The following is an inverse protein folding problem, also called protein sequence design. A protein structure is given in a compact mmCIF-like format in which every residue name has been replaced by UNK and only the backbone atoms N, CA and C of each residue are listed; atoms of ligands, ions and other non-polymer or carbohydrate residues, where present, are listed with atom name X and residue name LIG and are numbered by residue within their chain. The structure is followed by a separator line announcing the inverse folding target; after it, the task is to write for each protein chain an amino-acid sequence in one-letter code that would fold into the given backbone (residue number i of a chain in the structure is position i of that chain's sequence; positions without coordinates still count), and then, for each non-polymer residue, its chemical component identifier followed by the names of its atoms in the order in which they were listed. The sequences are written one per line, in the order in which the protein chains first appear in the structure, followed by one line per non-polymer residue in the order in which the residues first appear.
data_IF_478583962270
#
_entry.id   IF_478583962270
#
_cell.length_a   1.000
_cell.length_b   1.000
_cell.length_c   1.000
_cell.angle_alpha   90.00
_cell.angle_beta   90.00
_cell.angle_gamma   90.00
#
_symmetry.space_group_name_H-M   'P 1'
#
loop_
_entity.id
_entity.type
_entity.pdbx_description
1 polymer ?
#
# COMPACT_ATOMS: atom_id res chain seq x y z
N UNK A 1 24.02 16.74 7.92
CA UNK A 1 24.56 15.54 7.48
C UNK A 1 23.58 14.05 7.59
N UNK A 2 22.03 13.99 6.89
CA UNK A 2 21.10 13.09 7.40
C UNK A 2 20.85 11.45 7.30
N UNK A 3 20.90 10.67 7.87
CA UNK A 3 20.86 9.03 7.59
C UNK A 3 19.53 8.78 7.24
N UNK A 4 19.26 8.23 6.17
CA UNK A 4 17.44 8.16 5.78
C UNK A 4 17.48 6.50 6.30
N UNK A 5 16.31 5.99 6.74
CA UNK A 5 15.73 4.66 6.84
C UNK A 5 14.75 4.68 6.30
N UNK A 6 14.44 3.76 5.77
CA UNK A 6 13.51 2.94 5.34
C UNK A 6 12.86 1.77 6.17
N UNK A 7 11.92 2.17 6.88
CA UNK A 7 11.07 0.15 7.61
C UNK A 7 10.12 -0.06 6.21
N UNK A 8 10.38 -1.33 6.34
CA UNK A 8 9.49 -2.09 5.02
C UNK A 8 9.83 -3.43 5.63
N UNK A 9 8.15 -3.92 5.37
CA UNK A 9 7.96 -5.46 5.34
C UNK A 9 8.48 -5.68 3.62
N UNK A 10 8.78 -7.12 3.70
CA UNK A 10 8.83 -7.93 2.28
C UNK A 10 7.44 -8.14 1.61
N UNK A 11 7.55 -7.93 0.23
CA UNK A 11 6.06 -7.86 -0.56
C UNK A 11 5.73 -9.41 -1.14
N UNK A 12 5.49 -10.27 0.31
CA UNK A 12 4.70 -11.28 0.22
C UNK A 12 3.69 -11.47 0.00
N UNK A 13 2.62 -12.58 -1.09
CA UNK A 13 1.73 -12.81 -1.15
C UNK A 13 1.12 -13.22 0.42
N UNK A 14 -0.03 -12.82 1.04
CA UNK A 14 -0.33 -13.24 2.13
C UNK A 14 0.15 -12.63 3.48
N UNK A 15 1.24 -11.91 3.49
CA UNK A 15 2.02 -10.98 4.31
C UNK A 15 1.85 -9.97 4.26
N UNK A 16 1.46 -9.20 3.28
CA UNK A 16 1.63 -7.46 3.13
C UNK A 16 0.17 -7.24 2.82
N UNK A 17 -0.53 -6.16 2.95
CA UNK A 17 -1.52 -5.23 2.35
C UNK A 17 -2.56 -6.15 2.22
N UNK A 18 -3.07 -7.19 3.40
CA UNK A 18 -4.22 -7.67 3.77
C UNK A 18 -5.39 -7.51 3.62
N UNK A 19 -5.56 -5.73 4.08
CA UNK A 19 -6.89 -5.26 3.65
C UNK A 19 -7.01 -4.65 2.30
N UNK A 20 -6.57 -4.91 1.03
CA UNK A 20 -6.67 -5.23 -0.08
C UNK A 20 -7.43 -6.40 -0.62
N UNK A 21 -7.27 -7.61 0.37
CA UNK A 21 -8.47 -8.24 -0.24
C UNK A 21 -9.73 -8.11 0.45
N UNK A 22 -10.57 -7.92 0.10
CA UNK A 22 -11.25 -9.25 -1.01
C UNK A 22 -10.73 -9.01 -2.86
N UNK A 23 -10.77 -7.16 -2.08
CA UNK A 23 -10.62 -6.60 -4.09
C UNK A 23 -9.86 -6.67 -4.68
N UNK A 24 -8.87 -7.18 -4.28
CA UNK A 24 -7.35 -7.71 -4.74
C UNK A 24 -7.11 -9.10 -3.92
N UNK A 25 -6.88 -10.13 -4.96
CA UNK A 25 -5.65 -11.51 -4.50
C UNK A 25 -4.34 -11.08 -3.63
N UNK A 26 -4.58 -11.94 -3.13
CA UNK A 26 -2.65 -11.69 -1.87
C UNK A 26 -1.77 -11.52 -3.11
N UNK A 27 -1.52 -12.39 -4.28
CA UNK A 27 -0.60 -11.91 -5.29
C UNK A 27 -0.63 -10.97 -5.67
N UNK A 28 -1.97 -10.36 -6.30
CA UNK A 28 -2.13 -8.42 -6.44
C UNK A 28 -2.02 -7.35 -5.58
N UNK A 29 -2.34 -7.86 -4.35
CA UNK A 29 -2.13 -6.88 -3.02
C UNK A 29 -0.59 -6.93 -2.92
N UNK A 30 0.42 -8.21 -2.86
CA UNK A 30 1.77 -8.11 -2.74
C UNK A 30 2.32 -7.65 -4.14
N UNK A 31 1.96 -7.63 -5.20
CA UNK A 31 2.06 -6.88 -6.37
C UNK A 31 2.04 -5.22 -6.06
N UNK A 32 1.08 -4.64 -5.75
CA UNK A 32 1.19 -3.70 -5.41
C UNK A 32 1.86 -2.83 -4.31
N UNK A 33 1.72 -3.88 -3.04
CA UNK A 33 2.98 -3.42 -2.12
C UNK A 33 4.62 -3.14 -2.40
N UNK A 34 4.96 -3.93 -3.32
CA UNK A 34 6.34 -4.49 -4.18
C UNK A 34 6.60 -3.01 -4.89
N UNK A 35 4.93 -2.79 -5.62
CA UNK A 35 5.01 -1.45 -6.78
C UNK A 35 5.20 -0.21 -5.85
N UNK A 36 4.73 0.22 -4.73
CA UNK A 36 4.51 1.07 -3.56
C UNK A 36 6.17 1.38 -3.05
N UNK A 37 6.73 0.13 -2.77
CA UNK A 37 7.92 -0.03 -1.75
C UNK A 37 9.22 0.73 -2.75
N UNK A 38 9.28 -0.21 -4.13
CA UNK A 38 10.09 0.22 -5.03
C UNK A 38 9.77 1.72 -5.32
N UNK A 39 8.78 2.54 -5.66
CA UNK A 39 8.04 3.80 -5.82
C UNK A 39 9.14 4.72 -4.53
N UNK A 40 8.57 3.67 -3.32
CA UNK A 40 9.37 4.71 -1.89
C UNK A 40 10.87 4.96 -2.19
N UNK A 41 11.38 4.01 -2.47
CA UNK A 41 13.13 3.49 -2.54
C UNK A 41 13.88 4.35 -3.57
N UNK A 42 12.69 4.82 -4.48
CA UNK A 42 13.26 5.43 -5.57
C UNK A 42 13.68 6.97 -5.46
N UNK A 43 12.55 6.87 -4.63
CA UNK A 43 12.96 8.69 -4.08
C UNK A 43 13.62 9.09 -2.79
N UNK A 44 14.25 7.93 -2.11
CA UNK A 44 14.69 8.01 -0.86
C UNK A 44 16.41 8.01 -1.87
N UNK A 45 16.52 6.97 -2.50
CA UNK A 45 17.75 7.20 -3.35
C UNK A 45 18.28 7.92 -4.34
N UNK A 46 17.16 9.14 -4.67
CA UNK A 46 17.56 10.73 -4.91
C UNK A 46 17.57 11.54 -4.02
N UNK A 47 17.17 11.42 -3.01
CA UNK A 47 17.13 12.58 -1.88
C UNK A 47 18.72 12.55 -1.28
N UNK A 48 19.56 13.45 -1.11
CA UNK A 48 20.79 13.85 -0.74
C UNK A 48 20.87 13.36 0.99
N UNK A 49 21.65 12.39 0.87
CA UNK A 49 21.64 11.39 2.42
C UNK A 49 23.13 11.33 2.80
N UNK A 50 23.70 10.97 3.58
CA UNK A 50 24.86 10.56 4.36
C UNK A 50 24.87 8.47 3.75
N UNK A 51 23.80 7.99 4.55
CA UNK A 51 23.73 6.59 4.93
C UNK A 51 21.98 6.81 4.35
N UNK A 52 22.02 5.47 3.38
CA UNK A 52 19.96 4.59 3.51
C UNK A 52 19.98 3.20 3.71
N UNK A 53 19.62 3.37 4.72
CA UNK A 53 18.71 2.12 5.28
C UNK A 53 17.55 1.61 5.03
N UNK A 54 17.74 0.27 5.14
CA UNK A 54 16.78 -0.64 4.92
C UNK A 54 16.30 -1.41 5.81
N UNK A 55 15.74 -0.66 6.49
CA UNK A 55 14.91 -1.95 8.46
C UNK A 55 14.08 -2.87 7.53
N UNK A 56 14.32 -4.34 7.65
CA UNK A 56 13.62 -5.20 6.55
C UNK A 56 13.18 -6.04 7.67
N UNK A 57 11.83 -6.15 7.69
CA UNK A 57 11.43 -7.86 8.17
C UNK A 57 11.00 -8.48 6.83
N UNK A 58 11.57 -9.88 6.57
CA UNK A 58 11.67 -10.65 5.79
C UNK A 58 13.16 -10.37 4.47
N UNK A 59 13.29 -11.12 3.41
CA UNK A 59 14.31 -11.11 2.82
C UNK A 59 14.42 -9.89 1.33
N UNK A 60 15.71 -9.35 1.71
CA UNK A 60 15.83 -8.50 0.09
C UNK A 60 15.72 -9.22 -1.02
N UNK A 61 15.24 -8.69 -1.96
CA UNK A 61 14.83 -9.39 -3.20
C UNK A 61 14.90 -8.55 -4.33
N UNK A 62 14.72 -9.03 -6.07
CA UNK A 62 15.15 -8.54 -7.19
C UNK A 62 14.08 -7.04 -7.14
N UNK A 63 13.20 -6.69 -6.31
CA UNK A 63 13.17 -5.35 -6.15
C UNK A 63 13.77 -4.51 -5.47
N UNK A 64 14.84 -4.88 -4.37
CA UNK A 64 15.56 -3.69 -3.71
C UNK A 64 16.35 -2.96 -4.61
N UNK A 65 16.68 -1.87 -5.10
CA UNK A 65 17.80 -1.56 -5.64
C UNK A 65 19.18 -1.39 -5.27
N UNK A 66 20.51 -1.28 -5.47
CA UNK A 66 21.18 -0.89 -4.81
C UNK A 66 21.52 0.15 -4.09
N UNK A 67 22.30 0.85 -3.59
CA UNK A 67 22.51 1.96 -2.72
C UNK A 67 21.93 2.08 -1.50
N UNK A 68 21.11 0.92 -0.78
CA UNK A 68 20.64 0.44 0.50
C UNK A 68 21.94 -0.48 0.87
N UNK A 69 22.25 0.19 2.53
CA UNK A 69 22.46 -1.09 3.31
C UNK A 69 20.82 -1.40 3.97
N UNK A 70 21.42 -2.89 4.29
CA UNK A 70 19.86 -3.52 4.82
C UNK A 70 20.13 -4.44 5.75
N UNK A 71 19.05 -3.86 6.99
CA UNK A 71 19.60 -4.36 8.24
C UNK A 71 17.93 -5.25 9.21
N UNK A 72 18.06 -6.04 9.55
CA UNK A 72 17.07 -6.81 9.41
C UNK A 72 16.30 -6.33 10.86
N UNK A 73 14.71 -5.99 10.87
CA UNK A 73 13.78 -5.58 12.08
C UNK A 73 14.16 -6.49 13.35
N UNK A 74 13.74 -5.97 14.13
CA UNK A 74 14.07 -6.91 15.52
C UNK A 74 12.91 -6.98 15.62
N UNK A 75 12.62 -8.11 16.78
CA UNK A 75 11.51 -8.88 17.26
C UNK A 75 10.85 -7.55 17.98
N UNK A 76 9.37 -8.15 18.06
CA UNK A 76 8.63 -7.12 18.84
C UNK A 76 7.46 -6.28 18.35
N UNK A 77 7.07 -5.43 18.80
CA UNK A 77 5.76 -3.96 18.30
C UNK A 77 6.93 -3.06 17.13
N UNK A 78 6.09 -2.13 16.52
CA UNK A 78 6.53 -1.16 15.71
C UNK A 78 6.99 -0.54 16.53
N UNK A 79 6.71 0.38 17.21
CA UNK A 79 7.32 0.84 18.07
C UNK A 79 9.17 0.84 18.90
N UNK A 80 8.73 -0.88 19.32
CA UNK A 80 10.36 -1.25 19.44
C UNK A 80 11.27 -1.12 17.79
N UNK A 81 10.51 -1.71 16.86
CA UNK A 81 10.94 -1.71 15.49
C UNK A 81 11.35 -0.30 15.19
N UNK A 82 11.26 0.85 15.33
CA UNK A 82 11.71 2.21 15.10
C UNK A 82 12.40 2.43 15.57
N UNK A 83 12.52 2.05 17.21
CA UNK A 83 13.44 2.57 18.19
C UNK A 83 14.48 1.91 17.54
N UNK A 84 14.76 0.80 17.40
CA UNK A 84 16.00 0.17 16.93
C UNK A 84 16.41 0.42 15.74
N UNK A 85 15.72 1.29 15.09
CA UNK A 85 16.47 1.67 13.86
C UNK A 85 16.69 2.91 14.31
N UNK A 86 16.15 4.00 14.74
CA UNK A 86 16.88 5.10 15.48
C UNK A 86 18.38 5.23 16.43
N UNK A 87 18.02 3.93 17.52
CA UNK A 87 19.62 3.76 17.81
C UNK A 87 20.52 2.95 16.93
N UNK A 88 20.13 3.09 16.03
CA UNK A 88 21.61 2.20 15.45
C UNK A 88 22.47 3.71 14.12
N UNK A 89 21.28 5.07 14.53
CA UNK A 89 21.84 6.60 14.14
C UNK A 89 22.62 6.78 15.06
N UNK A 90 23.93 7.77 14.58
CA UNK A 90 24.75 8.63 15.82
C UNK A 90 24.40 10.34 15.09
N UNK A 91 23.88 10.48 14.41
CA UNK A 91 23.33 11.66 14.59
C UNK A 91 22.16 11.98 13.69
N UNK A 92 21.64 13.13 12.82
CA UNK A 92 20.28 12.97 12.64
C UNK A 92 19.70 12.32 11.47
N UNK A 93 18.67 11.49 11.90
CA UNK A 93 17.90 10.53 11.01
C UNK A 93 16.76 10.83 10.62
N UNK A 94 16.24 10.10 9.10
CA UNK A 94 14.53 10.71 9.00
C UNK A 94 14.39 9.36 8.30
N UNK A 95 13.28 8.64 9.16
CA UNK A 95 12.50 7.52 8.30
C UNK A 95 11.34 7.46 8.19
N UNK A 96 10.99 6.77 7.55
CA UNK A 96 9.77 7.11 6.15
C UNK A 96 9.65 5.21 6.16
N UNK A 97 8.05 5.38 6.53
CA UNK A 97 7.34 3.95 6.16
C UNK A 97 7.29 3.28 4.55
N UNK A 98 6.88 2.44 3.90
CA UNK A 98 7.17 1.26 2.61
C UNK A 98 5.66 2.00 1.86
N UNK A 99 4.73 2.38 2.60
CA UNK A 99 3.25 2.57 2.12
C UNK A 99 2.96 3.74 1.25
N UNK A 100 3.79 5.00 1.21
CA UNK A 100 3.68 6.39 0.51
C UNK A 100 4.62 6.26 -0.95
N UNK A 101 3.80 5.20 -2.04
CA UNK A 101 4.44 5.79 -3.11
C UNK A 101 4.50 7.02 -3.37
N UNK A 102 3.74 7.65 -2.91
CA UNK A 102 4.10 9.15 -3.87
C UNK A 102 4.92 10.32 -3.33
N UNK A 103 5.51 9.35 -2.23
CA UNK A 103 6.88 10.36 -1.79
C UNK A 103 7.90 10.68 -2.80
N UNK A 104 8.41 12.04 -2.80
CA UNK A 104 9.25 12.46 -3.54
C UNK A 104 10.13 13.07 -2.95
N UNK A 105 11.51 13.36 -3.64
CA UNK A 105 12.67 13.74 -2.88
C UNK A 105 12.65 15.38 -2.11
N UNK A 106 11.33 15.99 -3.23
CA UNK A 106 11.24 17.38 -2.50
C UNK A 106 10.33 17.39 -1.35
N UNK A 107 9.57 15.92 -0.96
CA UNK A 107 8.86 16.24 0.44
C UNK A 107 9.86 15.65 1.74
N UNK A 108 11.05 15.32 1.29
CA UNK A 108 11.63 14.75 1.82
C UNK A 108 12.88 16.66 2.19
N UNK A 109 13.24 17.16 1.58
CA UNK A 109 14.35 18.41 1.32
C UNK A 109 13.81 18.77 2.28
N UNK A 110 13.09 19.22 3.58
CA UNK A 110 13.36 20.00 4.26
C UNK A 110 14.17 19.37 5.41
N UNK A 111 13.93 18.22 5.76
CA UNK A 111 14.65 17.04 6.97
C UNK A 111 15.96 16.95 6.14
N UNK A 112 16.59 17.17 4.86
CA UNK A 112 18.03 16.48 4.59
C UNK A 112 18.61 17.64 4.06
N UNK A 113 18.12 18.75 3.87
CA UNK A 113 19.06 20.25 3.28
C UNK A 113 19.71 20.33 4.49
N UNK A 114 20.72 21.01 3.81
CA UNK A 114 22.15 22.10 4.92
C UNK A 114 20.78 22.77 5.95
N UNK A 115 21.08 22.86 7.05
CA UNK A 115 21.01 23.31 8.11
C UNK A 115 19.65 23.00 8.63
N UNK A 116 18.91 21.97 8.09
CA UNK A 116 17.49 21.80 7.92
C UNK A 116 17.11 21.41 9.72
N UNK A 117 18.31 21.49 10.49
CA UNK A 117 18.30 20.83 12.03
C UNK A 117 18.65 22.43 12.89
N UNK A 118 18.92 23.17 12.53
CA UNK A 118 18.93 24.72 12.84
C UNK A 118 17.98 25.08 13.44
N UNK A 119 17.11 24.91 13.75
CA UNK A 119 15.77 25.63 14.38
C UNK A 119 14.87 24.56 14.46
N UNK A 120 15.19 23.30 14.58
CA UNK A 120 14.56 22.45 14.80
C UNK A 120 15.12 21.15 14.99
N UNK A 121 14.43 20.46 16.19
CA UNK A 121 15.04 18.78 16.76
C UNK A 121 14.33 17.25 15.95
N UNK A 122 13.22 17.53 15.52
CA UNK A 122 12.46 17.10 15.10
C UNK A 122 11.36 17.58 13.81
N UNK A 123 10.82 16.54 12.90
CA UNK A 123 10.46 16.11 12.45
C UNK A 123 9.42 15.46 11.64
N UNK A 124 8.23 15.75 11.60
CA UNK A 124 6.99 15.06 11.73
C UNK A 124 6.17 14.77 10.37
N UNK A 125 5.78 13.92 9.71
CA UNK A 125 4.95 13.53 8.67
C UNK A 125 4.10 12.66 8.88
N UNK A 126 2.79 13.60 9.01
CA UNK A 126 1.38 12.83 9.38
C UNK A 126 1.16 12.11 8.38
N UNK A 127 0.30 11.39 8.67
CA UNK A 127 -0.76 10.45 7.96
C UNK A 127 -1.72 11.13 8.07
N UNK A 128 -2.68 10.52 6.63
CA UNK A 128 -3.82 10.89 6.96
C UNK A 128 -5.10 10.13 7.48
N UNK A 129 -4.42 8.83 7.93
CA UNK A 129 -5.05 7.86 9.02
C UNK A 129 -4.71 7.99 10.32
N UNK A 130 -4.31 9.14 10.81
CA UNK A 130 -4.14 9.33 12.02
C UNK A 130 -2.34 9.03 12.30
N UNK A 131 -1.50 7.95 11.69
CA UNK A 131 -0.48 7.61 11.98
C UNK A 131 0.38 8.94 11.71
N UNK A 132 1.95 8.31 11.11
CA UNK A 132 3.15 9.01 10.45
C UNK A 132 3.59 8.08 9.77
N UNK A 133 4.01 9.10 8.31
CA UNK A 133 4.61 8.83 6.95
C UNK A 133 5.95 8.54 7.17
N UNK A 134 6.45 9.55 8.03
CA UNK A 134 7.71 10.00 8.21
C UNK A 134 8.05 10.25 9.61
N UNK A 135 9.31 10.20 10.46
CA UNK A 135 9.57 11.08 11.84
C UNK A 135 11.24 10.97 11.42
N UNK A 136 11.31 12.32 11.84
CA UNK A 136 13.10 12.65 11.52
C UNK A 136 13.37 13.55 13.25
N UNK A 137 14.25 12.76 13.55
CA UNK A 137 15.41 13.08 15.42
C UNK A 137 16.86 13.67 14.84
N UNK A 138 17.05 15.12 14.75
CA UNK A 138 18.55 15.36 15.03
C UNK A 138 19.66 15.05 16.01
N UNK A 139 18.71 14.31 16.93
CA UNK A 139 19.78 13.21 17.68
C UNK A 139 18.74 12.10 18.24
N UNK A 140 18.55 11.37 17.46
CA UNK A 140 18.17 9.67 17.88
C UNK A 140 18.03 9.35 19.34
N UNK A 141 16.70 9.14 20.01
CA UNK A 141 16.92 8.75 20.76
C UNK A 141 15.72 7.78 21.39
N UNK A 142 15.94 6.35 21.09
CA UNK A 142 14.76 5.38 21.23
C UNK A 142 13.78 5.16 21.96
N UNK A 143 14.08 5.94 23.22
CA UNK A 143 13.31 6.25 24.46
C UNK A 143 11.82 7.16 23.88
N UNK A 144 11.96 7.91 22.60
CA UNK A 144 11.21 8.98 22.52
C UNK A 144 9.97 7.92 21.63
N UNK A 145 10.33 6.61 21.18
CA UNK A 145 9.44 5.88 20.40
C UNK A 145 8.48 4.95 21.02
N UNK A 146 9.40 3.87 22.12
CA UNK A 146 8.93 2.87 22.97
C UNK A 146 7.50 3.80 23.78
N UNK A 147 6.80 2.21 23.76
CA UNK A 147 5.19 2.67 24.04
C UNK A 147 4.53 3.62 23.73
N UNK A 148 4.94 4.38 22.52
CA UNK A 148 3.66 5.35 21.75
C UNK A 148 2.42 4.35 21.36
N UNK A 149 1.69 3.95 21.47
CA UNK A 149 0.56 3.01 21.29
C UNK A 149 1.04 3.40 18.87
N UNK A 150 0.82 2.01 18.48
CA UNK A 150 0.89 2.03 17.15
C UNK A 150 -0.17 1.71 16.55
N UNK A 151 -0.74 1.88 15.50
CA UNK A 151 -1.78 1.21 14.63
C UNK A 151 -3.49 1.55 15.34
N UNK A 152 -3.05 3.42 15.76
CA UNK A 152 -4.25 3.81 16.32
C UNK A 152 -4.39 4.94 15.74
N UNK A 153 -5.88 5.60 15.23
CA UNK A 153 -6.38 6.40 14.56
C UNK A 153 -5.97 7.86 15.63
N UNK A 154 -5.20 7.76 16.42
CA UNK A 154 -3.91 8.76 16.94
C UNK A 154 -3.19 8.15 17.25
N UNK A 155 -2.22 7.65 16.93
CA UNK A 155 -1.06 7.14 16.90
C UNK A 155 -0.16 8.04 16.66
N UNK A 156 -0.24 8.90 15.25
CA UNK A 156 0.81 9.99 15.02
C UNK A 156 0.21 11.21 16.61
N UNK A 157 -1.20 11.43 16.49
CA UNK A 157 -0.85 12.16 17.71
C UNK A 157 0.08 12.17 19.15
N UNK A 158 -0.17 10.53 19.44
CA UNK A 158 0.53 10.29 20.30
C UNK A 158 2.25 10.19 20.25
N UNK A 159 2.43 10.13 19.30
CA UNK A 159 3.72 10.32 18.86
C UNK A 159 4.56 11.71 18.96
N UNK A 160 3.87 12.78 18.52
CA UNK A 160 3.80 14.20 18.49
C UNK A 160 3.57 14.68 19.53
N UNK A 161 2.72 14.69 20.13
CA UNK A 161 2.75 15.04 21.78
C UNK A 161 3.95 14.30 22.81
N UNK A 162 4.45 13.22 22.03
CA UNK A 162 5.66 12.49 22.80
C UNK A 162 7.09 13.44 23.04
N UNK A 163 7.34 13.92 21.61
CA UNK A 163 8.03 14.83 20.79
C UNK A 163 8.45 16.09 21.98
N UNK A 164 7.18 17.09 21.91
CA UNK A 164 7.10 17.84 22.43
C UNK A 164 6.88 17.91 23.73
N UNK A 165 6.44 16.75 24.46
CA UNK A 165 7.21 16.24 26.01
C UNK A 165 8.30 16.15 26.24
N UNK A 166 9.09 15.72 25.27
CA UNK A 166 10.58 16.10 25.44
C UNK A 166 11.18 16.91 25.50
N UNK A 167 10.59 18.03 25.14
CA UNK A 167 11.27 19.50 24.51
C UNK A 167 11.64 19.96 23.08
N UNK A 168 11.17 18.86 22.59
CA UNK A 168 11.76 18.85 20.74
C UNK A 168 11.13 19.93 20.35
N UNK A 169 11.65 20.91 19.44
CA UNK A 169 11.24 21.72 18.71
C UNK A 169 10.68 21.18 17.51
N UNK A 170 9.57 20.60 17.48
CA UNK A 170 9.36 19.67 15.82
C UNK A 170 8.71 20.88 14.83
N UNK A 171 8.59 20.59 13.48
CA UNK A 171 8.67 20.81 12.46
C UNK A 171 7.97 19.89 11.93
N UNK A 172 6.86 20.57 10.56
CA UNK A 172 6.16 19.42 10.26
C UNK A 172 5.93 19.18 8.67
N UNK A 173 6.27 18.09 8.31
CA UNK A 173 6.04 17.75 6.75
C UNK A 173 4.82 17.73 6.24
N UNK A 174 4.77 17.93 4.62
CA UNK A 174 3.17 17.28 4.71
C UNK A 174 2.64 16.28 4.73
N UNK A 175 1.43 16.59 4.69
CA UNK A 175 0.36 15.01 5.58
C UNK A 175 0.62 14.29 3.70
N UNK A 176 0.52 12.96 3.98
CA UNK A 176 0.55 11.96 3.07
C UNK A 176 -0.64 11.10 3.60
N UNK A 177 -0.48 10.06 2.37
CA UNK A 177 -1.95 9.19 2.68
C UNK A 177 -1.24 7.71 2.58
N UNK A 178 -1.47 6.86 3.45
CA UNK A 178 -0.36 5.29 3.36
C UNK A 178 -1.92 4.31 2.75
N UNK A 179 -1.25 4.06 1.45
CA UNK A 179 -2.18 3.18 0.99
C UNK A 179 -2.58 1.40 1.80
N UNK A 180 -3.28 1.84 2.41
CA UNK A 180 -4.28 0.43 3.44
C UNK A 180 -5.39 -0.38 2.86
N UNK A 181 -5.82 0.60 2.08
CA UNK A 181 -7.34 0.14 1.35
C UNK A 181 -7.42 0.34 0.20
N UNK A 182 -8.42 -0.09 -0.80
CA UNK A 182 -8.68 0.11 -1.93
C UNK A 182 -8.89 1.27 -2.54
N UNK A 183 -9.38 2.21 -1.44
CA UNK A 183 -10.15 3.67 -1.24
C UNK A 183 -8.59 4.04 -1.39
N UNK A 184 -7.43 4.08 -0.43
CA UNK A 184 -6.62 4.87 -0.60
C UNK A 184 -5.69 4.41 -1.88
N UNK A 185 -5.21 3.28 -2.46
CA UNK A 185 -5.14 2.55 -3.52
C UNK A 185 -5.47 3.73 -4.84
N UNK A 186 -7.00 3.83 -5.22
CA UNK A 186 -7.33 4.65 -6.01
C UNK A 186 -7.09 6.61 -5.86
N UNK A 187 -7.22 6.88 -4.62
CA UNK A 187 -6.67 8.23 -4.32
C UNK A 187 -5.34 8.71 -4.38
N UNK A 188 -4.27 7.46 -4.24
CA UNK A 188 -3.02 7.87 -4.01
C UNK A 188 -2.98 7.63 -5.51
N UNK A 189 -2.97 6.52 -6.25
CA UNK A 189 -3.07 6.53 -7.56
C UNK A 189 -3.43 8.23 -8.94
N UNK A 190 -4.29 8.55 -7.95
CA UNK A 190 -4.95 9.64 -8.90
C UNK A 190 -3.66 10.62 -8.55
N UNK A 191 -3.54 10.85 -7.35
CA UNK A 191 -2.53 12.13 -6.87
C UNK A 191 -1.10 12.12 -7.70
N UNK A 192 -1.02 10.77 -7.76
CA UNK A 192 0.56 10.39 -8.54
C UNK A 192 0.61 9.26 -9.65
N UNK A 193 -0.22 9.97 -10.24
CA UNK A 193 0.00 8.51 -12.06
C UNK A 193 1.31 8.14 -12.17
N UNK A 194 2.27 8.76 -12.07
CA UNK A 194 3.79 8.77 -12.87
C UNK A 194 4.23 7.73 -12.26
N UNK A 195 3.79 6.99 -11.07
CA UNK A 195 4.41 5.97 -10.00
C UNK A 195 3.94 4.69 -10.21
N UNK A 196 5.26 3.81 -10.36
CA UNK A 196 4.70 2.53 -10.14
C UNK A 196 3.33 1.98 -9.78
N UNK A 197 3.16 2.60 -8.92
CA UNK A 197 1.73 1.74 -7.82
C UNK A 197 0.46 2.14 -8.50
N UNK A 198 0.69 3.39 -9.31
CA UNK A 198 -0.31 4.06 -9.82
C UNK A 198 -0.58 3.10 -11.25
N UNK A 199 0.33 2.69 -12.36
CA UNK A 199 0.36 1.72 -13.47
C UNK A 199 0.03 0.49 -12.38
N UNK A 200 0.64 -0.15 -12.22
CA UNK A 200 0.23 -1.38 -11.57
C UNK A 200 -1.18 -1.44 -10.96
N UNK A 201 -1.81 -0.91 -10.78
CA UNK A 201 -2.99 -0.56 -10.07
C UNK A 201 -3.77 -0.57 -11.82
N UNK A 202 -3.72 0.06 -12.26
CA UNK A 202 -4.13 0.42 -13.39
C UNK A 202 -4.12 -1.34 -14.31
N UNK A 203 -3.33 -1.74 -14.32
CA UNK A 203 -3.03 -2.70 -15.66
C UNK A 203 -3.78 -4.01 -14.54
N UNK A 204 -3.85 -4.48 -13.79
CA UNK A 204 -4.70 -5.16 -12.56
C UNK A 204 -5.97 -5.20 -13.15
N UNK A 205 -7.09 -3.13 -12.55
CA UNK A 205 -7.72 -3.17 -13.42
C UNK A 205 -8.32 -3.50 -14.25
N UNK A 206 -7.36 -3.52 -15.61
CA UNK A 206 -7.58 -3.51 -16.76
C UNK A 206 -7.60 -4.88 -17.35
N UNK A 207 -6.77 -6.28 -16.49
CA UNK A 207 -7.01 -7.21 -16.99
C UNK A 207 -8.28 -8.15 -16.07
N UNK A 208 -8.95 -7.52 -14.90
CA UNK A 208 -10.01 -7.81 -14.51
C UNK A 208 -10.98 -7.30 -15.61
N UNK A 209 -11.32 -6.41 -16.16
CA UNK A 209 -12.44 -5.71 -17.04
C UNK A 209 -12.16 -6.67 -18.50
N UNK A 210 -10.81 -7.60 -19.01
CA UNK A 210 -10.84 -8.48 -20.45
C UNK A 210 -11.18 -9.70 -19.82
N UNK A 211 -10.91 -10.46 -18.57
CA UNK A 211 -11.26 -11.79 -17.86
C UNK A 211 -13.23 -11.69 -17.86
N UNK A 212 -13.75 -10.54 -17.26
CA UNK A 212 -15.30 -10.16 -17.31
C UNK A 212 -16.07 -10.25 -18.49
N UNK A 213 -15.31 -9.38 -19.12
CA UNK A 213 -15.82 -9.68 -20.99
C UNK A 213 -15.50 -10.42 -21.79
N UNK A 214 -14.73 -11.59 -21.63
CA UNK A 214 -14.29 -12.59 -21.97
C UNK A 214 -15.01 -13.74 -21.25
N UNK A 215 -15.87 -13.64 -20.05
CA UNK A 215 -16.86 -14.09 -20.20
C UNK A 215 -17.91 -14.32 -19.95
N UNK A 216 -18.21 -12.90 -20.45
CA UNK A 216 -19.65 -12.74 -20.43
C UNK A 216 -20.04 -12.95 -22.46
N UNK A 217 -19.28 -12.82 -23.44
CA UNK A 217 -18.59 -13.43 -24.46
C UNK A 217 -19.17 -14.94 -24.94
N UNK A 218 -18.57 -15.89 -23.36
CA UNK A 218 -18.59 -17.06 -23.68
C UNK A 218 -19.68 -17.80 -23.63
N UNK A 219 -20.38 -16.75 -22.46
CA UNK A 219 -22.23 -17.54 -22.22
C UNK A 219 -22.85 -17.10 -23.30
N UNK A 220 -22.79 -16.24 -23.97
CA UNK A 220 -23.43 -15.63 -24.88
C UNK A 220 -23.25 -16.79 -26.17
N UNK A 221 -22.24 -17.11 -26.49
CA UNK A 221 -21.86 -18.38 -27.31
C UNK A 221 -22.33 -19.65 -27.02
N UNK A 222 -22.69 -20.16 -25.70
CA UNK A 222 -23.35 -20.88 -25.34
C UNK A 222 -25.10 -21.49 -24.92
N UNK A 223 -25.41 -20.29 -25.23
CA UNK A 223 -26.74 -19.98 -25.54
C UNK A 223 -27.75 -20.43 -26.56
N UNK A 224 -26.70 -20.55 -27.58
CA UNK A 224 -27.28 -20.27 -28.97
C UNK A 224 -27.27 -21.96 -29.79
N UNK A 225 -27.01 -23.03 -29.28
CA UNK A 225 -26.89 -24.64 -29.56
C UNK A 225 -27.97 -25.25 -28.88
N UNK A 226 -29.47 -24.89 -29.16
CA UNK A 226 -30.18 -25.46 -28.81
C UNK A 226 -31.63 -25.32 -29.08
N UNK A 227 -32.20 -25.59 -30.35
CA UNK A 227 -33.62 -25.15 -31.20
C UNK A 227 -33.35 -26.02 -32.45
N UNK A 228 -33.51 -27.38 -32.04
CA UNK A 228 -33.57 -28.29 -33.09
C UNK A 228 -34.99 -28.52 -32.63
N UNK A 229 -36.16 -28.62 -33.04
CA UNK A 229 -36.95 -28.96 -32.94
C UNK A 229 -38.80 -28.60 -33.96
N UNK A 230 -38.53 -29.31 -35.43
CA UNK A 230 -39.97 -29.54 -36.05
C UNK A 230 -40.67 -28.90 -36.28
N UNK A 231 -41.37 -28.66 -37.37
CA UNK A 231 -43.06 -28.38 -37.81
C UNK A 231 -43.13 -28.17 -39.16
N UNK A 232 -43.57 -28.86 -40.44
CA UNK A 232 -44.05 -28.53 -41.27
C UNK A 232 -44.88 -29.97 -41.83
N UNK A 233 -46.22 -30.07 -41.42
CA UNK A 233 -46.61 -31.35 -42.50
C UNK A 233 -48.34 -31.15 -42.22
N UNK A 234 -49.32 -30.50 -43.09
CA UNK A 234 -50.66 -30.39 -43.11
C UNK A 234 -51.26 -31.48 -43.93
N UNK A 235 -52.38 -32.38 -43.50
CA UNK A 235 -53.45 -32.74 -44.27
C UNK A 235 -54.43 -33.62 -43.70
N UNK A 236 -55.78 -33.54 -42.88
CA UNK A 236 -56.92 -33.89 -43.27
C UNK A 236 -56.85 -35.93 -42.37
N UNK A 237 -58.06 -35.54 -41.00
CA UNK A 237 -59.67 -35.83 -41.41
C UNK A 237 -59.65 -37.41 -41.39
N UNK A 238 -60.71 -37.85 -40.54
CA UNK A 238 -61.75 -37.61 -40.25
C UNK A 238 -62.60 -38.80 -38.50
N UNK A 239 -63.30 -38.19 -38.16
CA UNK A 239 -64.27 -38.48 -37.13
C UNK A 239 -63.81 -39.64 -36.06
N UNK A 240 -64.37 -39.84 -34.97
CA UNK A 240 -65.96 -39.73 -34.18
C UNK A 240 -65.65 -40.04 -32.89
N UNK A 241 -66.69 -39.16 -32.04
CA UNK A 241 -67.83 -39.36 -30.92
C UNK A 241 -67.44 -40.49 -29.60
N UNK A 242 -67.38 -39.91 -28.69
CA UNK A 242 -67.64 -40.92 -27.26
C UNK A 242 -67.36 -39.91 -26.04
N UNK A 243 -68.41 -39.34 -25.48
CA UNK A 243 -68.62 -38.89 -24.26
C UNK A 243 -68.91 -39.54 -23.69
N UNK A 244 -68.92 -39.07 -21.74
CA UNK A 244 -68.43 -38.56 -20.87
C UNK A 244 -68.63 -39.37 -19.59
N UNK A 245 -67.40 -38.30 -18.95
CA UNK A 245 -68.06 -38.06 -17.38
C UNK A 245 -67.10 -38.83 -16.11
N UNK A 246 -67.32 -38.00 -15.14
CA UNK A 246 -66.03 -37.98 -14.49
C UNK A 246 -66.32 -38.53 -12.82
N UNK A 247 -65.40 -39.11 -12.39
CA UNK A 247 -65.64 -38.72 -10.49
C UNK A 247 -63.80 -39.10 -10.12
N UNK A 248 -62.95 -38.63 -9.08
CA UNK A 248 -62.91 -37.87 -8.48
C UNK A 248 -61.48 -37.87 -7.58
#
# INVERSE_FOLDING_TARGET
MTTLLVIAKEPVPGRVKTRLTPYHSHDEAALLARAALTDTLSAVLRTPATRRVLVLDGAPGPWLPPGFEVVPQVAGGLDERLAAAFGMCRGPAVLVGMDTPQLTPELLRPAVEPFAWRECSAWFGPAADGGFWALGLADPDPALLRGVPMSKPWTGRAQRDRLLAAGLAVRDLPVLRDVDTAADAREVAALAPGTRFARTLAALAATRRTATGQARTGRAATGLSGAEAAGAGPGRATARSGSPSPAR
#
